data_IF_778027658581
#
_entry.id   IF_778027658581
#
_cell.length_a   1.000
_cell.length_b   1.000
_cell.length_c   1.000
_cell.angle_alpha   90.00
_cell.angle_beta   90.00
_cell.angle_gamma   90.00
#
_symmetry.space_group_name_H-M   'P 1'
#
loop_
_entity.id
_entity.type
_entity.pdbx_description
1 polymer ?
#
# COMPACT_ATOMS: atom_id res chain seq x y z
N UNK A 1 -3.66 4.00 22.23
CA UNK A 1 -2.91 2.41 22.01
C UNK A 1 -1.74 2.75 20.64
N UNK A 2 -1.19 3.08 20.84
CA UNK A 2 -0.22 2.67 19.67
C UNK A 2 -0.46 1.80 18.43
N UNK A 3 -0.38 1.98 17.43
CA UNK A 3 -0.36 0.98 16.15
C UNK A 3 0.78 -0.23 16.23
N UNK A 4 1.97 0.43 16.41
CA UNK A 4 3.22 -0.55 16.82
C UNK A 4 3.06 -1.65 18.64
N UNK A 5 2.51 -0.96 19.09
CA UNK A 5 1.47 -2.01 20.61
C UNK A 5 0.61 -3.47 19.71
N UNK A 6 0.25 -2.47 18.89
CA UNK A 6 -0.99 -3.73 18.44
C UNK A 6 -0.18 -4.57 17.44
N UNK A 7 0.74 -3.86 16.72
CA UNK A 7 1.49 -4.85 15.49
C UNK A 7 2.29 -5.77 16.67
N UNK A 8 3.04 -5.43 17.54
CA UNK A 8 4.42 -6.11 18.45
C UNK A 8 3.06 -7.31 19.06
N UNK A 9 2.17 -6.78 19.23
CA UNK A 9 1.30 -8.52 20.04
C UNK A 9 0.37 -9.04 19.35
N UNK A 10 0.55 -8.90 17.34
CA UNK A 10 0.30 -9.62 16.89
C UNK A 10 0.89 -10.61 16.49
N UNK A 11 2.44 -9.97 15.91
CA UNK A 11 3.73 -10.57 15.62
C UNK A 11 3.65 -12.23 16.81
N UNK A 12 4.22 -11.31 18.08
CA UNK A 12 4.31 -12.18 19.26
C UNK A 12 3.50 -13.56 18.87
N UNK A 13 2.23 -13.58 18.83
CA UNK A 13 1.02 -13.97 18.64
C UNK A 13 1.25 -15.32 17.67
N UNK A 14 1.73 -14.92 16.78
CA UNK A 14 2.10 -15.59 15.25
C UNK A 14 3.62 -16.16 15.14
N UNK A 15 4.52 -16.11 16.07
CA UNK A 15 5.44 -16.62 15.88
C UNK A 15 6.41 -15.63 15.06
N UNK A 16 6.22 -14.46 14.70
CA UNK A 16 6.63 -13.63 13.61
C UNK A 16 7.96 -12.79 13.73
N UNK A 17 8.58 -12.52 13.21
CA UNK A 17 9.82 -11.51 13.81
C UNK A 17 10.31 -10.29 12.63
N UNK A 18 10.11 -8.94 12.91
CA UNK A 18 10.13 -8.24 11.60
C UNK A 18 11.13 -7.26 12.27
N UNK A 19 11.47 -6.01 11.36
CA UNK A 19 12.54 -5.06 12.03
C UNK A 19 11.76 -4.08 12.47
N UNK A 20 12.20 -3.77 13.39
CA UNK A 20 11.82 -2.22 13.57
C UNK A 20 12.88 -1.28 12.99
N UNK A 21 13.91 -1.22 13.09
CA UNK A 21 14.96 -0.54 12.25
C UNK A 21 14.34 0.36 11.54
N UNK A 22 14.55 1.80 11.52
CA UNK A 22 14.36 2.97 10.60
C UNK A 22 15.32 2.54 10.31
N UNK A 23 15.15 2.50 8.88
CA UNK A 23 16.59 2.37 7.50
C UNK A 23 17.26 4.10 7.60
N UNK A 24 18.28 3.73 7.90
CA UNK A 24 19.18 5.16 8.44
C UNK A 24 19.38 5.63 7.10
N UNK A 25 19.35 5.38 5.67
CA UNK A 25 19.43 5.93 4.57
C UNK A 25 17.33 5.68 3.95
N UNK A 26 17.01 6.38 4.56
CA UNK A 26 15.17 7.41 4.20
C UNK A 26 15.45 8.06 2.65
N UNK A 27 15.31 7.95 1.96
CA UNK A 27 15.23 8.52 0.89
C UNK A 27 14.18 9.97 1.01
N UNK A 28 14.73 11.03 1.21
CA UNK A 28 13.73 12.41 1.88
C UNK A 28 12.47 12.56 0.56
N UNK A 29 12.45 11.71 -0.35
CA UNK A 29 11.49 11.78 -1.30
C UNK A 29 10.36 11.26 -0.90
N UNK A 30 8.94 12.14 -1.19
CA UNK A 30 7.45 11.70 -0.78
C UNK A 30 6.77 11.49 -2.00
N UNK A 31 6.23 10.28 -1.06
CA UNK A 31 5.34 9.90 -2.34
C UNK A 31 4.21 10.75 -2.71
N UNK A 32 3.80 10.87 -3.99
CA UNK A 32 2.68 11.80 -4.31
C UNK A 32 1.07 11.44 -3.24
N UNK A 33 1.02 12.06 -2.59
CA UNK A 33 -0.22 11.34 -1.58
C UNK A 33 -1.94 11.32 -2.29
N UNK A 34 -2.18 12.35 -2.23
CA UNK A 34 -3.04 12.61 -3.03
C UNK A 34 -3.60 13.50 -4.29
N UNK A 35 -4.53 12.78 -4.81
CA UNK A 35 -4.63 13.86 -6.23
C UNK A 35 -6.10 14.24 -5.89
N UNK A 36 -5.99 15.74 -6.28
CA UNK A 36 -7.11 16.70 -6.26
C UNK A 36 -7.19 16.90 -7.63
N UNK A 37 -8.39 17.06 -7.87
CA UNK A 37 -9.29 16.94 -9.08
C UNK A 37 -10.37 18.54 -9.25
N UNK A 38 -10.54 19.01 -9.95
CA UNK A 38 -11.20 20.43 -10.04
C UNK A 38 -12.72 19.78 -10.32
N UNK A 39 -13.93 20.10 -9.56
CA UNK A 39 -14.62 19.81 -9.64
C UNK A 39 -15.55 20.78 -11.54
N UNK A 40 -16.23 19.68 -12.33
CA UNK A 40 -16.41 20.05 -13.37
C UNK A 40 -18.00 21.05 -13.29
N UNK A 41 -18.09 22.36 -13.22
CA UNK A 41 -19.13 23.15 -13.09
C UNK A 41 -20.01 23.34 -14.23
N UNK A 42 -19.65 22.59 -15.32
CA UNK A 42 -20.91 23.07 -15.81
C UNK A 42 -22.19 22.00 -16.29
N UNK A 43 -22.22 20.77 -15.12
CA UNK A 43 -23.36 19.74 -15.03
C UNK A 43 -24.43 20.75 -13.94
N UNK A 44 -24.32 21.25 -13.10
CA UNK A 44 -25.05 21.44 -12.34
C UNK A 44 -26.29 21.64 -11.99
N UNK A 45 -27.08 21.89 -13.29
CA UNK A 45 -27.74 22.70 -13.53
C UNK A 45 -29.05 21.30 -13.47
N UNK A 46 -28.87 20.15 -14.08
CA UNK A 46 -30.23 19.10 -14.57
C UNK A 46 -30.56 17.65 -13.53
N UNK A 47 -29.10 17.82 -12.35
CA UNK A 47 -29.29 15.95 -12.13
C UNK A 47 -28.91 16.17 -10.67
N UNK A 48 -29.42 15.73 -9.82
CA UNK A 48 -28.90 16.06 -8.07
C UNK A 48 -27.53 15.02 -8.30
N UNK A 49 -27.22 15.60 -7.60
CA UNK A 49 -25.11 15.62 -7.01
C UNK A 49 -25.51 14.82 -6.15
N UNK A 50 -24.57 13.82 -5.82
CA UNK A 50 -24.48 13.22 -4.22
C UNK A 50 -23.12 12.71 -4.27
N UNK A 51 -22.27 12.93 -2.89
CA UNK A 51 -21.07 12.56 -2.56
C UNK A 51 -20.71 10.83 -2.68
N UNK A 52 -20.30 10.44 -3.53
CA UNK A 52 -19.30 8.87 -3.23
C UNK A 52 -18.20 9.08 -2.44
N UNK A 53 -18.33 8.20 -1.21
CA UNK A 53 -16.91 8.16 -0.49
C UNK A 53 -16.82 6.48 -0.22
N UNK A 54 -15.39 6.02 -0.30
CA UNK A 54 -15.08 4.86 -0.42
C UNK A 54 -14.56 4.67 1.42
N UNK A 55 -15.17 4.03 1.84
CA UNK A 55 -15.36 3.31 3.71
C UNK A 55 -14.05 1.87 3.47
N UNK A 56 -13.37 1.90 4.12
CA UNK A 56 -12.13 3.01 3.74
C UNK A 56 -11.10 2.01 2.96
N UNK A 57 -10.84 3.42 1.79
CA UNK A 57 -10.07 2.95 0.55
C UNK A 57 -8.94 2.07 0.60
N UNK A 58 -8.06 2.99 1.73
CA UNK A 58 -6.44 2.41 1.43
C UNK A 58 -6.36 1.04 2.66
N UNK A 59 -6.83 0.88 3.52
CA UNK A 59 -6.99 -0.26 4.07
C UNK A 59 -7.36 -1.39 3.33
N UNK A 60 -8.81 -1.22 2.42
CA UNK A 60 -8.88 -2.38 1.75
C UNK A 60 -8.02 -2.48 0.62
N UNK A 61 -7.02 -1.86 0.11
CA UNK A 61 -6.12 -1.92 -0.83
C UNK A 61 -5.10 -2.47 -0.40
N UNK A 62 -4.34 -2.10 1.18
CA UNK A 62 -3.89 -3.26 1.77
C UNK A 62 -4.05 -4.86 1.62
N UNK A 63 -5.24 -4.93 2.01
CA UNK A 63 -5.71 -6.16 2.33
C UNK A 63 -5.80 -6.88 0.82
N UNK A 64 -6.63 -6.31 0.23
CA UNK A 64 -6.58 -6.91 -1.29
C UNK A 64 -5.08 -7.42 -2.08
N UNK A 65 -4.31 -6.55 -1.79
CA UNK A 65 -3.24 -6.71 -2.98
C UNK A 65 -2.36 -7.64 -1.78
N UNK A 66 -2.35 -7.57 -0.48
CA UNK A 66 -1.32 -8.00 0.37
C UNK A 66 0.06 -7.40 0.29
N UNK A 67 -0.95 -6.27 0.42
CA UNK A 67 0.59 -5.06 0.62
C UNK A 67 1.62 -5.16 1.86
N UNK A 68 2.55 -5.35 2.13
CA UNK A 68 3.24 -4.93 3.31
C UNK A 68 4.97 -4.87 2.87
N UNK A 69 6.16 -4.55 3.62
CA UNK A 69 7.23 -4.18 3.24
C UNK A 69 7.79 -5.50 3.08
N UNK A 70 7.65 -6.24 3.83
CA UNK A 70 8.40 -7.93 3.60
C UNK A 70 7.77 -8.27 2.89
N UNK A 71 7.24 -8.02 1.42
CA UNK A 71 6.03 -8.81 0.70
C UNK A 71 6.40 -8.54 -0.87
N UNK A 72 7.17 -7.02 -0.94
CA UNK A 72 7.90 -5.99 -2.10
C UNK A 72 9.17 -7.14 -2.56
N UNK A 73 9.07 -7.43 -4.15
CA UNK A 73 10.23 -7.76 -4.61
C UNK A 73 10.46 -7.11 -5.27
N UNK A 74 11.78 -6.48 -5.59
CA UNK A 74 11.66 -4.97 -6.56
C UNK A 74 12.90 -5.73 -7.56
N UNK A 75 13.41 -7.02 -7.20
CA UNK A 75 14.23 -7.26 -8.57
C UNK A 75 13.55 -8.69 -9.06
N UNK A 76 13.59 -8.77 -10.54
CA UNK A 76 13.18 -10.01 -11.54
C UNK A 76 13.62 -11.39 -10.98
N UNK A 77 15.04 -11.34 -10.19
CA UNK A 77 15.54 -12.94 -9.94
C UNK A 77 14.82 -13.43 -9.00
N UNK A 78 14.53 -12.34 -7.92
CA UNK A 78 13.47 -12.42 -7.00
C UNK A 78 11.87 -13.08 -7.13
N UNK A 79 11.49 -12.54 -7.98
CA UNK A 79 10.32 -13.33 -8.68
C UNK A 79 10.25 -14.02 -9.27
N UNK A 80 10.83 -14.50 -9.64
CA UNK A 80 11.50 -15.95 -10.73
C UNK A 80 11.48 -16.85 -9.70
N UNK A 81 12.53 -16.59 -8.62
CA UNK A 81 12.67 -17.59 -7.41
C UNK A 81 11.11 -17.90 -6.47
N UNK A 82 10.51 -16.64 -6.49
CA UNK A 82 9.40 -16.63 -5.74
C UNK A 82 8.09 -17.67 -6.47
N UNK A 83 8.26 -17.25 -7.75
CA UNK A 83 7.03 -18.13 -8.97
C UNK A 83 7.79 -19.62 -8.71
N UNK A 84 8.87 -19.69 -8.98
CA UNK A 84 8.92 -21.14 -8.59
C UNK A 84 8.77 -22.04 -7.45
N UNK A 85 8.62 -20.77 -6.42
CA UNK A 85 8.55 -21.57 -5.20
C UNK A 85 6.30 -21.83 -4.84
N UNK A 86 5.87 -21.41 -6.15
CA UNK A 86 4.39 -21.66 -6.44
C UNK A 86 4.18 -20.54 -5.52
N UNK A 87 4.36 -19.39 -5.11
CA UNK A 87 4.05 -17.86 -4.89
C UNK A 87 3.09 -17.27 -6.19
N UNK A 88 1.89 -16.64 -5.99
CA UNK A 88 1.23 -15.82 -6.40
C UNK A 88 1.83 -14.46 -6.56
N UNK A 89 2.01 -14.02 -7.52
CA UNK A 89 2.40 -12.36 -7.89
C UNK A 89 1.71 -11.58 -8.67
N UNK A 90 1.33 -10.49 -7.56
CA UNK A 90 1.10 -8.83 -8.14
C UNK A 90 2.46 -8.22 -8.90
N UNK A 91 1.54 -8.25 -10.17
CA UNK A 91 2.90 -6.93 -10.84
C UNK A 91 2.12 -5.59 -10.59
N UNK A 92 2.80 -4.80 -9.78
CA UNK A 92 2.22 -3.01 -9.52
C UNK A 92 3.46 -2.33 -10.69
N UNK A 93 2.83 -1.33 -11.25
CA UNK A 93 3.51 -1.33 -12.07
C UNK A 93 3.28 0.58 -12.03
N UNK A 94 4.34 1.16 -11.34
CA UNK A 94 4.11 2.47 -11.17
C UNK A 94 5.63 3.32 -11.31
N UNK A 95 5.87 4.73 -11.37
CA UNK A 95 7.04 5.18 -11.62
C UNK A 95 6.96 5.00 -9.92
N UNK A 96 8.87 4.11 -9.42
CA UNK A 96 9.43 4.00 -8.76
C UNK A 96 10.71 4.46 -8.75
N UNK A 97 11.76 4.91 -7.45
CA UNK A 97 12.87 5.27 -8.24
C UNK A 97 13.56 5.73 -9.54
N UNK A 98 13.06 6.93 -9.97
CA UNK A 98 14.10 6.94 -11.01
C UNK A 98 15.43 7.34 -10.93
#
# INVERSE_FOLDING_TARGET
>A
MKVRNFLDAYAFKRDMLFSIRVCKNIEKEKYPSAYVYLPKKEIETKRPVTGLDFAPLYPSFIMAYNLSPDKIILTKREADIAQNNGNILHKIEFPFNN
#
